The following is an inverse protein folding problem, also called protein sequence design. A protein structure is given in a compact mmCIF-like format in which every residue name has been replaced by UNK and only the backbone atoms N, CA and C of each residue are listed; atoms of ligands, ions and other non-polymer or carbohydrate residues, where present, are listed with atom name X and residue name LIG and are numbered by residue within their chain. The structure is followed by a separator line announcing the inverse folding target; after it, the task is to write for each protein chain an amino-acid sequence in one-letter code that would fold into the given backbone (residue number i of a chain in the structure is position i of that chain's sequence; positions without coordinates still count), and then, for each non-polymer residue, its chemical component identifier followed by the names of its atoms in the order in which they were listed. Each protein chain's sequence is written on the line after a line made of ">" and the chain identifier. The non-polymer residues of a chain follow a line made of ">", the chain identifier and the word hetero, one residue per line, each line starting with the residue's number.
data_IF_012995537413
#
_entry.id   IF_012995537413
#
_cell.length_a   1.000
_cell.length_b   1.000
_cell.length_c   1.000
_cell.angle_alpha   90.00
_cell.angle_beta   90.00
_cell.angle_gamma   90.00
#
_symmetry.space_group_name_H-M   'P 1'
#
loop_
_entity.id
_entity.type
_entity.pdbx_description
1 polymer ?
#
# COMPACT_ATOMS: atom_id res chain seq x y z
N UNK A 1 7.18 14.36 -19.91
CA UNK A 1 6.95 13.11 -19.38
C UNK A 1 5.59 12.58 -20.46
N UNK A 2 5.29 13.29 -21.37
CA UNK A 2 4.26 12.83 -22.41
C UNK A 2 5.12 12.05 -23.64
N UNK A 3 6.84 12.38 -23.81
CA UNK A 3 7.47 11.69 -24.98
C UNK A 3 7.76 10.58 -24.54
N UNK A 4 7.67 9.62 -23.22
CA UNK A 4 8.15 9.01 -22.83
C UNK A 4 7.36 7.93 -23.17
N UNK A 5 5.71 7.90 -22.66
CA UNK A 5 4.51 7.02 -22.76
C UNK A 5 4.99 7.16 -24.12
N UNK A 6 4.83 8.10 -25.14
CA UNK A 6 4.97 7.80 -26.42
C UNK A 6 5.83 6.50 -26.76
N UNK A 7 6.88 6.71 -26.48
CA UNK A 7 7.73 5.54 -26.97
C UNK A 7 7.64 4.26 -26.31
N UNK A 8 6.64 4.27 -25.25
CA UNK A 8 6.11 3.13 -24.60
C UNK A 8 4.80 2.94 -25.40
N UNK A 9 4.43 3.34 -25.77
CA UNK A 9 3.15 2.62 -26.55
C UNK A 9 4.18 2.55 -28.44
N UNK A 10 5.11 2.94 -28.90
CA UNK A 10 5.48 2.65 -29.90
C UNK A 10 6.29 1.44 -29.49
N UNK A 11 6.66 0.97 -28.51
CA UNK A 11 7.88 -0.10 -28.53
C UNK A 11 6.68 -1.52 -28.07
N UNK A 12 5.71 -1.46 -27.74
CA UNK A 12 4.40 -1.95 -27.40
C UNK A 12 4.24 -3.06 -28.63
N UNK A 13 4.40 -2.85 -29.49
CA UNK A 13 4.51 -2.99 -31.12
C UNK A 13 5.46 -4.88 -30.61
N UNK A 14 5.97 -4.84 -29.89
CA UNK A 14 7.00 -5.86 -29.45
C UNK A 14 6.56 -6.76 -28.09
N UNK A 15 6.36 -7.88 -28.23
CA UNK A 15 5.73 -8.89 -26.59
C UNK A 15 6.56 -7.97 -25.38
N UNK A 16 5.15 -7.51 -24.61
CA UNK A 16 5.78 -7.41 -23.50
C UNK A 16 6.52 -8.33 -22.47
N UNK A 17 6.88 -9.12 -22.71
CA UNK A 17 7.62 -9.86 -22.11
C UNK A 17 9.39 -9.34 -22.71
N UNK A 18 9.50 -8.80 -24.04
CA UNK A 18 10.59 -8.61 -24.31
C UNK A 18 11.27 -7.73 -23.33
N UNK A 19 10.47 -6.33 -22.89
CA UNK A 19 11.12 -5.44 -22.41
C UNK A 19 11.47 -5.62 -20.70
N UNK A 20 10.09 -6.41 -20.00
CA UNK A 20 9.95 -6.77 -18.71
C UNK A 20 11.58 -6.62 -18.05
N UNK A 21 12.37 -6.71 -17.50
CA UNK A 21 13.48 -7.05 -17.02
C UNK A 21 15.36 -6.35 -17.55
N UNK A 22 14.86 -5.70 -18.60
CA UNK A 22 15.84 -4.88 -19.13
C UNK A 22 15.97 -3.91 -18.59
N UNK A 23 15.21 -3.13 -17.87
CA UNK A 23 15.33 -1.11 -17.50
C UNK A 23 14.33 -1.28 -16.49
N UNK A 24 15.07 -0.85 -15.10
CA UNK A 24 14.31 -0.89 -13.71
C UNK A 24 13.29 0.13 -13.97
N UNK A 25 13.84 1.30 -14.65
CA UNK A 25 12.25 2.79 -14.67
C UNK A 25 11.19 1.83 -15.84
N UNK A 26 11.56 1.26 -17.15
CA UNK A 26 10.37 1.06 -17.47
C UNK A 26 9.47 -0.18 -17.33
N UNK A 27 10.34 -1.16 -16.04
CA UNK A 27 9.77 -1.88 -15.69
C UNK A 27 8.34 -1.36 -14.26
N UNK A 28 9.06 -0.36 -13.84
CA UNK A 28 8.05 0.14 -13.13
C UNK A 28 6.78 1.35 -13.74
N UNK A 29 7.14 2.25 -14.99
CA UNK A 29 6.24 2.50 -15.35
C UNK A 29 5.37 2.05 -16.12
N UNK A 30 5.98 0.76 -17.09
CA UNK A 30 4.72 0.03 -17.51
C UNK A 30 3.58 -0.88 -16.66
N UNK A 31 4.36 -1.15 -15.52
CA UNK A 31 4.10 -2.35 -13.95
C UNK A 31 2.73 -1.18 -13.58
N UNK A 32 2.97 0.44 -13.05
CA UNK A 32 2.14 1.03 -13.03
C UNK A 32 0.72 1.06 -14.12
N UNK A 33 1.13 1.10 -15.07
CA UNK A 33 0.42 1.61 -16.36
C UNK A 33 -0.75 0.05 -16.46
N UNK A 34 0.16 -1.10 -16.52
CA UNK A 34 -0.75 -1.98 -16.38
C UNK A 34 -2.00 -2.02 -15.22
N UNK A 35 -1.11 -2.14 -13.74
CA UNK A 35 -2.07 -2.28 -12.51
C UNK A 35 -3.08 -1.56 -12.73
N UNK A 36 -2.92 0.13 -13.03
CA UNK A 36 -4.00 0.95 -13.24
C UNK A 36 -5.27 0.22 -14.41
N UNK A 37 -4.93 -0.33 -15.22
CA UNK A 37 -5.48 -0.86 -16.16
C UNK A 37 -6.26 -2.35 -16.43
N UNK A 38 -6.41 -3.03 -15.26
CA UNK A 38 -6.83 -4.17 -14.71
C UNK A 38 -7.98 -4.93 -14.86
N UNK A 39 -8.94 -3.95 -15.01
CA UNK A 39 -11.02 -3.68 -15.08
C UNK A 39 -10.94 -3.86 -16.88
N UNK A 40 -9.90 -3.17 -17.36
CA UNK A 40 -9.82 -3.14 -18.97
C UNK A 40 -9.11 -4.38 -19.61
N UNK A 41 -8.55 -5.10 -19.25
CA UNK A 41 -7.73 -6.13 -19.62
C UNK A 41 -8.67 -7.06 -20.02
N UNK A 42 -8.37 -8.23 -20.87
CA UNK A 42 -9.44 -9.45 -20.84
C UNK A 42 -8.25 -10.63 -19.84
N UNK A 43 -9.23 -11.71 -19.78
CA UNK A 43 -8.51 -12.33 -18.45
C UNK A 43 -7.56 -13.02 -19.14
N UNK A 44 -7.45 -13.21 -20.53
CA UNK A 44 -5.41 -13.50 -21.10
C UNK A 44 -4.65 -12.56 -20.77
N UNK A 45 -4.98 -11.55 -20.90
CA UNK A 45 -4.52 -10.34 -20.69
C UNK A 45 -3.75 -10.40 -18.86
N UNK A 46 -4.51 -9.88 -18.44
CA UNK A 46 -4.45 -10.58 -16.68
C UNK A 46 -3.61 -11.50 -16.37
N UNK A 47 -3.80 -12.64 -16.95
CA UNK A 47 -3.36 -13.66 -16.66
C UNK A 47 -1.76 -13.51 -17.17
N UNK A 48 -1.15 -12.95 -18.42
CA UNK A 48 -0.16 -12.67 -18.86
C UNK A 48 0.77 -12.03 -18.56
N UNK A 49 0.54 -10.59 -17.29
CA UNK A 49 1.10 -9.88 -16.68
C UNK A 49 0.83 -10.05 -15.31
N UNK A 50 0.11 -10.94 -14.45
CA UNK A 50 0.50 -11.70 -13.56
C UNK A 50 1.56 -12.48 -13.41
N UNK A 51 1.93 -13.56 -14.57
CA UNK A 51 2.93 -14.56 -14.86
C UNK A 51 3.98 -13.75 -15.11
N UNK A 52 4.24 -12.62 -15.84
CA UNK A 52 5.30 -11.48 -15.74
C UNK A 52 5.66 -10.89 -14.51
N UNK A 53 4.72 -10.96 -13.44
CA UNK A 53 4.90 -9.71 -12.07
C UNK A 53 5.84 -11.24 -11.22
N UNK A 54 5.56 -12.54 -11.62
CA UNK A 54 6.39 -13.65 -10.41
C UNK A 54 7.63 -13.42 -11.07
N UNK A 55 8.43 -13.10 -12.17
CA UNK A 55 9.80 -13.27 -12.73
C UNK A 55 10.25 -12.14 -12.25
N UNK A 56 9.78 -10.86 -12.36
CA UNK A 56 10.61 -9.52 -12.00
C UNK A 56 9.57 -8.33 -11.02
N UNK A 57 11.17 -8.10 -9.78
CA UNK A 57 9.96 -7.84 -8.50
C UNK A 57 9.82 -6.50 -8.16
N UNK A 58 10.87 -5.66 -9.63
CA UNK A 58 10.35 -4.72 -9.60
C UNK A 58 9.07 -4.33 -10.22
N UNK A 59 9.03 -4.66 -11.75
CA UNK A 59 7.43 -5.24 -12.13
C UNK A 59 6.34 -5.49 -11.56
N UNK A 60 6.55 -6.18 -10.21
CA UNK A 60 5.32 -6.52 -9.74
C UNK A 60 5.09 -5.67 -8.31
N UNK A 61 5.87 -4.84 -7.56
CA UNK A 61 5.72 -3.81 -7.37
C UNK A 61 4.76 -2.64 -7.71
N UNK A 62 5.52 -2.21 -8.70
CA UNK A 62 5.19 -1.30 -10.08
C UNK A 62 3.08 -1.43 -10.02
N UNK A 63 3.18 -3.25 -10.54
CA UNK A 63 2.10 -3.50 -10.74
C UNK A 63 0.60 -3.34 -9.77
N UNK A 64 1.36 -4.16 -8.70
CA UNK A 64 0.77 -3.83 -7.27
C UNK A 64 0.49 -2.60 -6.91
N UNK A 65 1.18 -1.42 -7.43
CA UNK A 65 0.97 -0.09 -6.98
C UNK A 65 0.01 0.39 -7.67
N UNK A 66 0.17 0.67 -9.13
CA UNK A 66 -0.86 0.97 -10.16
C UNK A 66 -2.19 -0.04 -9.59
N UNK A 67 -2.38 -1.28 -8.89
CA UNK A 67 -3.77 -1.58 -9.06
C UNK A 67 -4.33 -1.16 -7.53
N UNK A 68 -3.46 -0.51 -6.83
CA UNK A 68 -3.81 -0.08 -5.40
C UNK A 68 -4.43 1.24 -5.84
N UNK A 69 -3.92 2.22 -6.70
CA UNK A 69 -4.35 3.33 -7.00
C UNK A 69 -6.06 3.67 -8.12
N UNK A 70 -6.11 2.31 -8.27
CA UNK A 70 -7.23 2.29 -9.18
C UNK A 70 -8.24 1.75 -8.21
N UNK A 71 -7.96 0.73 -7.34
CA UNK A 71 -8.41 -0.34 -6.42
C UNK A 71 -10.22 -0.10 -6.15
N UNK A 72 -10.52 1.37 -5.54
CA UNK A 72 -11.60 1.65 -5.37
C UNK A 72 -12.82 1.13 -7.13
N UNK A 73 -12.25 1.85 -7.99
CA UNK A 73 -12.62 1.82 -9.24
C UNK A 73 -13.05 0.11 -10.12
N UNK A 74 -12.00 -0.66 -9.42
CA UNK A 74 -12.13 -1.43 -10.19
C UNK A 74 -13.28 -2.51 -9.87
N UNK A 75 -13.76 -3.72 -11.15
CA UNK A 75 -14.99 -4.39 -10.48
C UNK A 75 -14.78 -5.61 -9.44
N UNK A 76 -15.89 -6.17 -8.68
CA UNK A 76 -15.89 -6.66 -7.56
C UNK A 76 -14.53 -8.18 -7.77
N UNK A 77 -15.04 -8.54 -8.95
CA UNK A 77 -14.44 -9.79 -10.06
C UNK A 77 -12.44 -9.72 -9.79
N UNK A 78 -12.40 -8.32 -10.30
CA UNK A 78 -10.77 -7.90 -10.45
C UNK A 78 -10.51 -7.70 -9.18
N UNK A 79 -11.13 -6.95 -8.17
CA UNK A 79 -10.84 -6.58 -6.69
C UNK A 79 -10.43 -7.98 -5.99
N UNK A 80 -11.17 -8.75 -6.63
CA UNK A 80 -11.03 -10.55 -5.75
C UNK A 80 -9.97 -10.70 -6.08
N UNK A 81 -9.63 -10.94 -7.43
CA UNK A 81 -8.28 -11.03 -8.22
C UNK A 81 -6.85 -11.01 -7.49
N UNK A 82 -6.93 -9.38 -7.45
CA UNK A 82 -5.93 -8.79 -6.97
C UNK A 82 -5.66 -8.69 -5.47
N UNK A 83 -6.29 -9.43 -4.92
CA UNK A 83 -6.18 -9.31 -3.63
C UNK A 83 -5.92 -11.21 -3.45
N UNK A 84 -6.28 -11.74 -4.25
CA UNK A 84 -6.07 -13.17 -4.29
C UNK A 84 -4.39 -13.19 -4.50
N UNK A 85 -4.21 -12.61 -5.62
CA UNK A 85 -2.56 -12.26 -6.01
C UNK A 85 -1.75 -11.60 -5.13
N UNK A 86 -2.16 -10.75 -4.32
CA UNK A 86 -1.33 -10.00 -3.08
C UNK A 86 -1.43 -10.79 -2.19
N UNK A 87 -1.97 -11.84 -1.75
CA UNK A 87 -1.65 -13.26 -0.92
C UNK A 87 -0.30 -13.78 -1.13
N UNK A 88 -0.46 -14.21 -2.69
CA UNK A 88 0.81 -15.37 -3.40
C UNK A 88 2.11 -14.25 -3.71
N UNK A 89 2.14 -12.89 -3.68
CA UNK A 89 3.35 -12.20 -4.77
C UNK A 89 3.58 -11.38 -3.58
N UNK A 90 4.81 -11.18 -2.38
CA UNK A 90 4.87 -10.18 -1.76
C UNK A 90 5.36 -9.17 -1.82
N UNK A 91 5.84 -8.84 -3.15
CA UNK A 91 6.43 -7.56 -4.23
C UNK A 91 4.92 -6.47 -4.84
N UNK A 92 4.19 -7.57 -5.17
CA UNK A 92 2.48 -6.96 -5.43
C UNK A 92 2.02 -6.90 -4.49
N UNK A 93 2.13 -7.47 -3.46
CA UNK A 93 1.29 -7.04 -1.70
C UNK A 93 2.11 -5.72 -1.21
N UNK A 94 3.00 -5.51 -1.14
CA UNK A 94 3.67 -4.50 -0.83
C UNK A 94 3.32 -2.86 -1.45
N UNK A 95 3.48 -3.36 -3.01
CA UNK A 95 3.40 -2.43 -3.95
C UNK A 95 1.62 -2.27 -3.97
N UNK A 96 0.76 -2.87 -3.62
CA UNK A 96 -0.69 -2.87 -3.49
C UNK A 96 -0.84 -2.14 -2.62
N UNK A 97 -0.34 -2.21 -1.27
CA UNK A 97 -0.38 -1.38 -0.16
C UNK A 97 -0.32 -0.30 -0.27
N UNK A 98 0.89 0.10 -0.86
CA UNK A 98 1.33 1.67 -1.29
C UNK A 98 0.30 2.21 -2.19
N UNK A 99 -0.30 1.48 -3.15
CA UNK A 99 -1.12 2.10 -4.03
C UNK A 99 -2.47 2.53 -3.02
N UNK A 100 -2.94 1.91 -2.21
CA UNK A 100 -4.21 1.99 -1.92
C UNK A 100 -3.56 3.06 -0.57
N UNK A 101 -3.00 3.05 0.13
CA UNK A 101 -2.37 4.47 0.74
C UNK A 101 -2.03 5.62 0.55
N UNK A 102 -2.24 5.71 -0.59
CA UNK A 102 -2.15 7.00 -1.45
C UNK A 102 -3.92 7.75 -1.05
N UNK A 103 -5.06 6.69 -0.59
CA UNK A 103 -6.51 6.99 -1.06
C UNK A 103 -6.97 6.96 0.40
N UNK A 104 -6.23 6.31 1.48
CA UNK A 104 -6.49 5.78 2.52
C UNK A 104 -7.39 7.10 3.28
N UNK A 105 -7.48 8.01 3.20
CA UNK A 105 -8.64 9.23 3.74
C UNK A 105 -10.14 8.86 3.20
N UNK A 106 -9.84 8.65 1.63
CA UNK A 106 -11.03 8.35 1.11
C UNK A 106 -11.35 7.42 1.21
N UNK A 107 -10.86 5.99 1.67
CA UNK A 107 -11.32 4.90 1.78
C UNK A 107 -11.92 4.75 3.26
N UNK A 108 -11.35 5.51 4.51
CA UNK A 108 -12.06 5.41 5.62
C UNK A 108 -13.53 5.91 5.54
N UNK A 109 -13.48 6.73 4.82
CA UNK A 109 -14.97 7.88 4.63
C UNK A 109 -16.06 6.76 4.14
N UNK A 110 -15.40 5.45 2.67
CA UNK A 110 -16.63 5.07 2.41
C UNK A 110 -17.08 3.65 2.77
N UNK A 111 -16.93 3.21 4.04
CA UNK A 111 -16.88 2.16 4.51
C UNK A 111 -15.68 0.75 3.74
N UNK A 112 -15.11 1.18 2.64
CA UNK A 112 -14.16 0.35 2.08
C UNK A 112 -13.05 0.17 2.76
N UNK A 113 -12.54 0.66 3.66
CA UNK A 113 -11.50 0.49 4.63
C UNK A 113 -11.66 -0.88 5.14
N UNK A 114 -12.50 -1.11 5.90
CA UNK A 114 -12.82 -2.45 6.79
C UNK A 114 -11.72 -3.86 6.01
N UNK A 115 -12.78 -4.08 4.77
CA UNK A 115 -11.82 -4.85 3.78
C UNK A 115 -10.54 -5.49 3.72
N UNK A 116 -9.97 -3.77 3.69
CA UNK A 116 -8.53 -3.68 3.38
C UNK A 116 -7.68 -3.71 5.07
N UNK A 117 -8.44 -3.68 5.63
CA UNK A 117 -7.73 -4.00 7.30
C UNK A 117 -7.81 -5.18 7.70
N UNK A 118 -9.15 -6.13 7.38
CA UNK A 118 -8.95 -7.22 7.33
C UNK A 118 -7.90 -8.09 6.26
N UNK A 119 -7.65 -7.62 4.68
CA UNK A 119 -6.60 -8.36 4.42
C UNK A 119 -5.20 -7.82 5.20
N UNK A 120 -4.96 -6.33 6.05
CA UNK A 120 -4.08 -6.71 5.94
C UNK A 120 -3.70 -6.89 7.29
N UNK A 121 -4.58 -7.71 8.32
CA UNK A 121 -4.17 -8.03 9.64
C UNK A 121 -3.45 -9.41 9.34
N UNK A 122 -3.66 -10.12 7.98
CA UNK A 122 -3.52 -11.57 7.41
C UNK A 122 -1.87 -11.83 6.82
N UNK A 123 -1.94 -10.07 6.16
CA UNK A 123 -1.01 -10.08 5.07
C UNK A 123 0.39 -8.91 5.46
N UNK A 124 1.12 -9.64 6.53
CA UNK A 124 1.95 -8.82 7.10
C UNK A 124 2.76 -7.58 6.24
N UNK A 125 3.32 -8.20 5.05
CA UNK A 125 3.56 -7.31 3.94
C UNK A 125 3.12 -5.96 3.43
N UNK A 126 1.75 -6.58 3.12
CA UNK A 126 0.63 -5.86 2.90
C UNK A 126 0.92 -4.23 3.86
N UNK A 127 0.37 -5.05 5.28
CA UNK A 127 0.18 -4.61 5.93
C UNK A 127 1.16 -3.22 6.64
N UNK A 128 2.71 -3.71 6.19
CA UNK A 128 3.91 -2.59 6.47
C UNK A 128 3.56 -1.42 5.27
N UNK A 129 3.39 -1.93 4.10
CA UNK A 129 3.28 -0.39 3.52
C UNK A 129 2.59 -0.02 3.38
N UNK A 130 0.97 -0.57 3.79
CA UNK A 130 -0.20 0.29 4.38
C UNK A 130 0.20 1.51 5.43
N UNK A 131 0.94 0.25 6.82
CA UNK A 131 1.05 1.32 7.80
C UNK A 131 1.69 2.81 7.95
N UNK A 132 1.87 2.96 6.91
CA UNK A 132 2.98 4.36 6.96
C UNK A 132 1.72 5.63 6.82
N UNK A 133 1.68 5.44 5.83
CA UNK A 133 -0.14 6.43 5.63
C UNK A 133 -1.26 6.43 6.28
N UNK A 134 -1.38 4.94 7.36
CA UNK A 134 -2.67 4.79 8.14
C UNK A 134 -1.79 6.04 9.62
N UNK A 135 -0.68 5.48 9.81
CA UNK A 135 -0.14 6.38 11.13
C UNK A 135 -0.20 8.03 10.87
N UNK A 136 0.35 8.31 9.28
CA UNK A 136 0.41 10.19 9.35
C UNK A 136 -0.91 10.30 8.39
N UNK A 137 -2.38 9.55 8.72
CA UNK A 137 -3.61 9.95 8.51
C UNK A 137 -4.41 9.72 10.02
N UNK A 138 -3.68 9.23 11.16
CA UNK A 138 -4.03 8.54 12.65
C UNK A 138 -5.21 10.13 12.78
N UNK A 139 -4.56 11.04 12.94
CA UNK A 139 -5.91 12.24 13.78
C UNK A 139 -7.35 12.22 12.89
N UNK A 140 -7.24 11.89 11.64
CA UNK A 140 -8.24 11.95 10.69
C UNK A 140 -9.09 10.71 10.55
N UNK A 141 -8.95 9.59 11.49
CA UNK A 141 -9.74 8.78 12.20
C UNK A 141 -10.62 8.61 12.46
N UNK A 142 -11.76 7.79 12.17
CA UNK A 142 -12.57 7.55 13.41
C UNK A 142 -12.06 6.38 14.55
N UNK A 143 -12.58 6.60 15.80
CA UNK A 143 -12.49 5.62 16.81
C UNK A 143 -12.49 4.28 16.55
N UNK A 144 -12.97 3.94 15.99
CA UNK A 144 -13.15 2.56 15.31
C UNK A 144 -11.99 2.48 14.30
N UNK A 145 -11.76 3.40 13.52
CA UNK A 145 -10.86 2.99 12.53
C UNK A 145 -8.84 2.78 13.68
N UNK A 146 -9.13 3.22 14.40
CA UNK A 146 -7.84 4.10 15.23
C UNK A 146 -7.50 2.57 16.05
N UNK A 147 -9.18 2.16 16.82
CA UNK A 147 -8.89 0.62 17.39
C UNK A 147 -8.57 0.01 16.41
N UNK A 148 -8.73 -0.28 15.12
CA UNK A 148 -8.04 -1.29 14.31
C UNK A 148 -7.50 -1.27 13.99
N UNK A 149 -6.80 0.07 13.78
CA UNK A 149 -5.22 0.24 13.35
C UNK A 149 -4.29 -0.60 14.60
N UNK A 150 -4.56 -0.10 16.00
CA UNK A 150 -3.83 -0.60 16.94
C UNK A 150 -4.25 -2.00 17.19
N UNK A 151 -5.33 -2.80 16.89
CA UNK A 151 -5.94 -4.33 17.20
C UNK A 151 -4.18 -4.62 16.10
N UNK A 152 -4.61 -4.84 14.74
CA UNK A 152 -3.52 -5.02 13.93
C UNK A 152 -1.96 -4.92 14.38
N UNK A 153 -1.68 -3.88 14.90
CA UNK A 153 0.00 -3.61 15.24
C UNK A 153 0.13 -4.46 16.66
N UNK A 154 -1.47 -5.26 17.59
CA UNK A 154 -0.66 -5.96 18.58
C UNK A 154 -0.14 -7.74 18.09
N UNK A 155 -0.62 -7.48 16.74
CA UNK A 155 -0.31 -9.11 15.40
C UNK A 155 0.66 -8.84 14.99
N UNK A 156 1.29 -7.81 14.99
CA UNK A 156 2.27 -7.60 13.43
C UNK A 156 3.38 -6.52 13.76
N UNK A 157 4.57 -6.77 14.73
CA UNK A 157 5.48 -5.87 14.66
C UNK A 157 6.01 -5.05 13.97
N UNK A 158 5.88 -5.89 13.01
CA UNK A 158 6.33 -4.65 11.66
C UNK A 158 5.41 -3.11 10.89
N UNK A 159 4.41 -3.80 11.35
CA UNK A 159 3.38 -2.70 11.13
C UNK A 159 2.99 -1.96 12.11
N UNK A 160 3.12 -2.32 13.68
CA UNK A 160 3.24 -1.39 14.62
C UNK A 160 4.30 -0.61 14.79
N UNK A 161 5.50 -0.42 14.22
CA UNK A 161 6.34 0.11 14.16
C UNK A 161 6.53 1.62 12.90
N UNK A 162 6.20 0.87 12.00
CA UNK A 162 5.64 1.25 10.95
C UNK A 162 4.59 2.68 11.33
N UNK A 163 3.25 2.20 11.53
CA UNK A 163 2.55 2.95 12.50
C UNK A 163 3.32 3.96 13.65
N UNK A 164 3.58 3.60 14.37
CA UNK A 164 4.19 4.22 15.41
C UNK A 164 5.39 5.17 14.85
N UNK A 165 6.07 5.26 14.01
CA UNK A 165 7.33 5.73 12.68
C UNK A 165 6.68 6.78 12.26
N UNK A 166 5.20 6.94 11.80
CA UNK A 166 4.57 7.56 10.95
C UNK A 166 3.80 8.67 11.85
N UNK A 167 3.10 8.41 13.05
CA UNK A 167 2.84 8.89 14.28
C UNK A 167 3.37 10.08 15.07
N UNK A 168 4.71 9.31 15.63
CA UNK A 168 5.80 10.21 15.63
C UNK A 168 6.07 11.19 14.51
N UNK A 169 5.83 11.38 13.67
CA UNK A 169 6.43 12.42 12.83
C UNK A 169 5.06 13.37 12.91
N UNK A 170 3.76 13.11 12.91
CA UNK A 170 2.99 14.35 12.99
C UNK A 170 2.60 14.74 14.81
N UNK A 171 2.97 13.79 15.73
CA UNK A 171 2.61 13.75 16.69
C UNK A 171 2.11 15.22 17.23
N UNK A 172 3.07 16.35 17.30
CA UNK A 172 2.08 17.59 17.42
C UNK A 172 1.22 18.45 16.79
N UNK A 173 1.11 17.79 15.69
CA UNK A 173 -0.37 17.99 14.95
C UNK A 173 -1.42 17.29 15.48
N UNK A 174 -1.28 15.98 16.17
CA UNK A 174 -2.69 15.20 17.29
C UNK A 174 -3.52 16.25 17.99
N UNK A 175 -4.79 16.24 17.85
CA UNK A 175 -5.60 16.47 18.99
C UNK A 175 -4.94 16.37 20.28
N UNK A 176 -5.25 16.68 21.13
CA UNK A 176 -5.47 16.21 22.74
C UNK A 176 -5.82 15.25 23.46
N UNK A 177 -7.04 14.29 22.85
CA UNK A 177 -7.44 13.37 22.63
C UNK A 177 -6.58 12.45 21.79
N UNK A 178 -6.23 12.63 20.73
CA UNK A 178 -5.30 11.33 19.87
C UNK A 178 -4.14 11.02 20.74
N UNK A 179 -3.26 12.37 21.37
CA UNK A 179 -1.89 12.27 21.98
C UNK A 179 -2.12 11.59 23.02
N UNK A 180 -3.26 11.90 23.95
CA UNK A 180 -3.46 10.79 25.36
C UNK A 180 -3.56 9.12 24.91
N UNK A 181 -4.36 9.38 24.03
CA UNK A 181 -4.28 7.68 23.38
C UNK A 181 -3.09 7.33 22.64
N UNK A 182 -2.19 7.93 22.29
CA UNK A 182 -1.33 7.06 21.36
C UNK A 182 0.03 7.17 22.47
N UNK A 183 -0.18 7.89 23.62
CA UNK A 183 1.05 7.68 24.72
C UNK A 183 0.15 6.61 25.86
N UNK A 184 -0.67 6.70 25.70
CA UNK A 184 -1.47 5.25 26.43
C UNK A 184 -1.29 4.01 25.40
N UNK A 185 -1.16 4.06 24.32
CA UNK A 185 -0.74 3.17 23.24
C UNK A 185 1.00 2.79 23.50
N UNK A 186 1.48 3.35 23.60
CA UNK A 186 3.38 3.51 23.60
C UNK A 186 3.96 2.57 24.77
N UNK A 187 2.81 2.49 25.79
CA UNK A 187 3.14 1.75 27.19
C UNK A 187 2.76 0.58 26.96
N UNK A 188 1.92 0.17 25.57
CA UNK A 188 1.34 -1.16 25.73
C UNK A 188 2.14 -2.19 24.32
N UNK A 189 2.50 -1.37 23.58
CA UNK A 189 3.54 -2.00 22.51
C UNK A 189 4.90 -1.34 21.78
N UNK A 190 5.71 -2.28 22.58
CA UNK A 190 6.99 -1.89 22.60
C UNK A 190 7.89 -1.68 21.26
N UNK A 191 7.17 -2.42 20.10
CA UNK A 191 7.23 -2.22 18.23
C UNK A 191 6.87 -0.88 18.16
N UNK A 192 5.69 -0.25 18.50
CA UNK A 192 5.06 0.67 18.30
C UNK A 192 5.86 1.79 18.96
N UNK A 193 6.12 2.04 20.30
CA UNK A 193 6.67 2.47 21.08
C UNK A 193 8.22 3.06 20.04
N UNK A 194 9.13 1.84 19.74
CA UNK A 194 9.92 2.14 19.40
C UNK A 194 10.22 3.04 17.84
N UNK A 195 9.20 2.70 16.96
CA UNK A 195 8.90 3.21 15.95
C UNK A 195 8.57 4.82 15.96
N UNK A 196 7.11 5.11 17.31
CA UNK A 196 7.13 6.65 17.34
C UNK A 196 8.15 7.12 18.18
N UNK A 197 9.55 6.70 19.23
CA UNK A 197 10.27 7.39 19.38
C UNK A 197 11.80 8.09 18.33
N UNK A 198 11.01 6.81 17.13
CA UNK A 198 12.45 7.59 16.39
C UNK A 198 12.16 8.57 15.63
N UNK A 199 11.03 8.90 15.44
CA UNK A 199 10.40 10.60 14.35
C UNK A 199 10.03 11.47 15.51
N UNK A 200 9.29 11.14 16.28
CA UNK A 200 9.00 12.05 17.24
C UNK A 200 10.23 13.14 18.44
N UNK A 201 11.35 12.08 18.10
CA UNK A 201 12.60 13.24 18.53
C UNK A 201 13.34 14.16 17.50
N UNK A 202 12.42 14.21 16.11
CA UNK A 202 13.49 14.60 15.36
C UNK A 202 13.20 16.10 14.79
N UNK A 203 12.35 16.68 15.80
CA UNK A 203 11.75 18.07 15.88
C UNK A 203 12.54 18.92 16.83
N UNK A 204 13.73 18.41 17.64
CA UNK A 204 14.23 19.61 18.06
C UNK A 204 15.76 19.56 18.06
N UNK A 205 15.90 19.43 16.78
CA UNK A 205 17.03 20.18 16.05
C UNK A 205 17.04 20.80 14.22
#
# INVERSE_FOLDING_TARGET
>A
MAYKISVAKKKIGTSLAAHVGIDPEVDYEIGVFFGSKLDELTEAGRNKIMTLSSKNQIFAWALGHGAGLKFKKNSFEVKKMILNFADKSPYFSGGLGHGLSRHIRKLATSNSLEPIMEFAEEHPVFAFDLAYDLGYHFGAFSEKIKQTICHIATKNDQFAFRVGDAIGGIYEELESRDREFVMDYTGKNKHFSKGFSKSSHKKEL
#
